data_IF_820269755941
#
_entry.id   IF_820269755941
#
_cell.length_a   1.000
_cell.length_b   1.000
_cell.length_c   1.000
_cell.angle_alpha   90.00
_cell.angle_beta   90.00
_cell.angle_gamma   90.00
#
_symmetry.space_group_name_H-M   'P 1'
#
loop_
_entity.id
_entity.type
_entity.pdbx_description
1 polymer ?
#
# COMPACT_ATOMS: atom_id res chain seq x y z
N UNK A 1 13.34 -10.10 -6.71
CA UNK A 1 11.96 -9.58 -7.06
C UNK A 1 11.04 -8.36 -6.26
N UNK A 2 10.43 -7.53 -7.11
CA UNK A 2 10.30 -6.31 -6.80
C UNK A 2 9.59 -6.39 -5.70
N UNK A 3 9.41 -5.33 -4.58
CA UNK A 3 8.78 -5.22 -3.39
C UNK A 3 7.13 -5.19 -2.95
N UNK A 4 6.62 -6.00 -4.03
CA UNK A 4 4.93 -5.64 -4.42
C UNK A 4 4.46 -6.78 -3.58
N UNK A 5 5.09 -7.99 -3.00
CA UNK A 5 4.94 -9.28 -2.65
C UNK A 5 3.30 -9.90 -3.84
N UNK A 6 3.69 -9.68 -5.02
CA UNK A 6 2.82 -10.03 -6.41
C UNK A 6 2.35 -11.50 -5.91
N UNK A 7 1.35 -12.12 -5.86
CA UNK A 7 0.71 -13.52 -5.81
C UNK A 7 -0.15 -13.76 -6.72
N UNK A 8 -0.22 -15.00 -7.92
CA UNK A 8 -1.15 -14.97 -8.32
C UNK A 8 -1.98 -16.85 -7.87
N UNK A 9 -2.34 -17.30 -7.17
CA UNK A 9 -2.84 -18.63 -6.48
C UNK A 9 -4.60 -18.23 -6.96
N UNK A 10 -4.91 -19.76 -7.45
CA UNK A 10 -6.02 -20.03 -7.26
C UNK A 10 -7.69 -18.90 -8.08
N UNK A 11 -6.68 -18.68 -9.55
CA UNK A 11 -7.61 -17.37 -9.95
C UNK A 11 -8.10 -16.18 -8.90
N UNK A 12 -7.13 -16.05 -8.09
CA UNK A 12 -6.97 -14.46 -7.72
C UNK A 12 -5.31 -13.96 -7.74
N UNK A 13 -5.65 -13.03 -8.39
CA UNK A 13 -4.04 -11.75 -8.23
C UNK A 13 -3.99 -10.86 -7.13
N UNK A 14 -3.10 -11.28 -5.79
CA UNK A 14 -3.17 -10.22 -5.11
C UNK A 14 -1.62 -9.70 -4.89
N UNK A 15 -1.92 -8.05 -4.61
CA UNK A 15 -0.13 -7.86 -4.25
C UNK A 15 -0.75 -6.35 -3.59
N UNK A 16 0.27 -5.91 -2.72
CA UNK A 16 0.79 -4.68 -1.74
C UNK A 16 1.60 -3.98 -1.78
N UNK A 17 0.57 -2.35 -2.31
CA UNK A 17 1.40 -1.56 -2.64
C UNK A 17 2.29 -0.73 -2.16
N UNK A 18 2.00 -1.04 -0.85
CA UNK A 18 2.74 0.11 -0.16
C UNK A 18 4.45 -0.76 0.49
N UNK A 19 4.39 -1.69 0.36
CA UNK A 19 5.36 -2.39 0.97
C UNK A 19 6.70 -1.91 1.16
N UNK A 20 7.49 -0.64 0.89
CA UNK A 20 8.37 0.45 1.07
C UNK A 20 7.97 0.42 2.62
N UNK A 21 6.93 0.84 3.31
CA UNK A 21 6.77 1.22 4.61
C UNK A 21 7.08 0.29 5.44
N UNK A 22 7.96 -1.24 5.31
CA UNK A 22 8.50 -2.22 5.98
C UNK A 22 10.08 -1.37 6.80
N UNK A 23 10.50 -0.59 5.79
CA UNK A 23 11.34 0.32 7.23
C UNK A 23 10.89 1.17 7.75
N UNK A 24 10.21 2.24 7.20
CA UNK A 24 9.48 3.22 8.72
C UNK A 24 9.15 2.62 10.11
N UNK A 25 8.35 1.32 9.20
CA UNK A 25 7.72 0.97 10.58
C UNK A 25 8.49 0.29 11.42
N UNK A 26 9.43 -0.34 11.11
CA UNK A 26 10.41 -1.17 11.46
C UNK A 26 11.09 -0.22 12.58
N UNK A 27 12.02 1.69 11.74
CA UNK A 27 12.68 2.10 12.63
C UNK A 27 11.74 2.49 13.61
N UNK A 28 10.39 3.48 13.08
CA UNK A 28 9.35 3.53 14.43
C UNK A 28 9.37 2.51 15.52
N UNK A 29 9.21 1.35 15.25
CA UNK A 29 8.90 0.26 16.54
C UNK A 29 10.52 0.49 17.40
N UNK A 30 11.78 0.12 16.64
CA UNK A 30 12.58 -0.08 17.27
C UNK A 30 12.88 1.65 18.18
N UNK A 31 12.38 2.36 17.57
CA UNK A 31 12.55 3.92 18.34
C UNK A 31 12.05 3.65 19.62
N UNK A 32 10.70 3.51 19.32
CA UNK A 32 9.84 3.21 20.70
C UNK A 32 10.32 2.31 21.96
N UNK A 33 11.20 0.90 21.50
CA UNK A 33 11.65 -0.14 22.52
C UNK A 33 12.61 0.37 22.59
N UNK A 34 13.58 0.96 22.17
CA UNK A 34 14.56 2.08 22.90
C UNK A 34 14.32 3.19 23.76
N UNK A 35 13.39 3.74 23.36
CA UNK A 35 12.81 4.48 24.35
C UNK A 35 12.07 3.57 26.04
N UNK A 36 11.77 3.19 25.60
CA UNK A 36 10.65 2.75 26.89
C UNK A 36 11.83 1.35 27.67
N UNK A 37 12.98 0.76 27.15
CA UNK A 37 13.64 0.40 27.60
C UNK A 37 14.86 1.06 28.60
N UNK A 38 15.48 2.71 28.00
CA UNK A 38 16.36 3.46 28.10
C UNK A 38 16.16 4.32 28.97
N UNK A 39 14.83 4.66 28.95
CA UNK A 39 14.36 5.96 29.82
C UNK A 39 14.12 5.38 31.19
N UNK A 40 13.93 4.26 31.70
CA UNK A 40 13.47 4.35 33.14
C UNK A 40 14.88 4.04 34.09
N UNK A 41 16.06 3.61 33.02
CA UNK A 41 17.41 3.33 33.40
C UNK A 41 18.20 4.08 33.74
N UNK A 42 17.49 6.21 33.37
CA UNK A 42 18.60 7.20 33.39
C UNK A 42 17.72 7.74 34.76
N UNK A 43 18.65 8.35 35.21
CA UNK A 43 18.50 9.66 36.31
C UNK A 43 18.06 10.80 35.34
N UNK A 44 17.15 10.67 35.02
CA UNK A 44 16.36 11.95 34.88
C UNK A 44 14.82 12.16 35.86
N UNK A 45 15.07 13.78 36.00
CA UNK A 45 13.55 14.22 36.82
C UNK A 45 11.89 13.88 35.71
N UNK A 46 11.44 13.69 36.48
CA UNK A 46 9.86 13.15 36.40
C UNK A 46 9.21 13.90 35.03
N UNK A 47 9.42 14.91 35.13
CA UNK A 47 8.85 15.61 34.07
C UNK A 47 9.56 15.55 32.66
N UNK A 48 10.97 14.92 32.49
CA UNK A 48 11.66 14.83 31.46
C UNK A 48 11.67 13.36 31.48
N UNK A 49 11.10 12.44 32.08
CA UNK A 49 11.04 10.76 31.60
C UNK A 49 9.71 10.75 31.46
N UNK A 50 9.04 12.02 31.71
CA UNK A 50 6.71 11.36 30.51
C UNK A 50 7.75 12.22 29.69
N UNK A 51 8.08 13.42 28.90
CA UNK A 51 8.27 13.99 27.88
C UNK A 51 9.06 12.65 26.75
N UNK A 52 9.68 12.16 27.26
CA UNK A 52 10.41 11.44 26.31
C UNK A 52 9.72 9.90 25.99
N UNK A 53 8.77 9.53 27.60
CA UNK A 53 7.86 8.68 27.24
C UNK A 53 7.12 8.72 26.03
N UNK A 54 6.10 9.95 25.91
CA UNK A 54 5.36 10.84 25.15
C UNK A 54 5.52 10.73 23.86
N UNK A 55 7.32 10.71 23.91
CA UNK A 55 7.53 11.10 22.04
C UNK A 55 7.64 9.32 21.70
N UNK A 56 8.00 8.25 22.89
CA UNK A 56 7.86 6.78 22.48
C UNK A 56 6.89 6.73 22.02
N UNK A 57 5.94 7.12 22.69
CA UNK A 57 4.35 7.31 22.74
C UNK A 57 4.00 7.24 21.05
N UNK A 58 4.01 8.64 20.66
CA UNK A 58 3.75 8.67 19.84
C UNK A 58 4.36 8.12 17.97
N UNK A 59 5.58 7.59 18.50
CA UNK A 59 6.49 6.62 18.01
C UNK A 59 5.60 5.37 17.90
N UNK A 60 5.58 4.64 18.66
CA UNK A 60 4.66 3.58 18.72
C UNK A 60 3.42 3.40 18.18
N UNK A 61 2.28 5.08 18.02
CA UNK A 61 1.44 4.93 17.47
C UNK A 61 1.21 5.15 15.93
N UNK A 62 2.39 5.85 15.33
CA UNK A 62 2.84 5.93 14.27
C UNK A 62 3.27 4.81 13.23
N UNK A 63 4.12 3.74 14.11
CA UNK A 63 4.47 2.70 13.74
C UNK A 63 3.25 1.71 13.66
N UNK A 64 2.30 1.38 14.56
CA UNK A 64 0.61 0.71 14.71
C UNK A 64 -0.37 0.82 13.34
N UNK A 65 -0.33 2.37 12.93
CA UNK A 65 -0.72 2.94 11.99
C UNK A 65 -0.57 2.69 10.86
N UNK A 66 0.90 2.78 10.64
CA UNK A 66 1.68 2.18 9.52
C UNK A 66 1.96 1.29 8.61
N UNK A 67 1.79 0.43 9.75
CA UNK A 67 1.95 -1.32 9.71
C UNK A 67 0.44 -1.91 9.67
N UNK A 68 -1.00 -1.11 10.55
CA UNK A 68 -2.48 -1.26 9.75
C UNK A 68 -2.80 -1.54 8.30
N UNK A 69 -2.75 0.35 8.13
CA UNK A 69 -3.54 0.83 7.44
C UNK A 69 -2.38 1.10 6.12
N UNK A 70 -0.88 1.00 5.76
CA UNK A 70 -0.43 1.08 4.70
C UNK A 70 0.40 -0.45 4.67
N UNK A 71 1.45 -0.79 5.17
CA UNK A 71 1.98 -1.99 4.83
C UNK A 71 1.69 -2.90 4.65
N UNK A 72 0.35 -3.24 5.51
CA UNK A 72 -0.82 -4.87 5.22
C UNK A 72 -1.87 -4.39 4.14
N UNK A 73 -1.84 -3.53 3.86
CA UNK A 73 -2.65 -3.02 2.62
C UNK A 73 -2.90 -3.99 1.43
N UNK A 74 -3.84 -5.08 1.14
CA UNK A 74 -3.68 -5.62 -0.35
C UNK A 74 -4.74 -5.64 -1.44
N UNK A 75 -4.61 -5.12 -2.22
CA UNK A 75 -5.54 -5.87 -3.37
C UNK A 75 -5.27 -6.99 -3.93
N UNK A 76 -6.86 -7.43 -4.27
CA UNK A 76 -7.29 -9.27 -4.58
C UNK A 76 -8.31 -8.73 -5.85
N UNK A 77 -7.57 -9.22 -7.04
CA UNK A 77 -8.40 -9.05 -7.70
C UNK A 77 -9.02 -10.67 -8.01
N UNK A 78 -10.15 -10.74 -7.92
CA UNK A 78 -10.91 -12.68 -7.93
C UNK A 78 -11.48 -12.67 -9.31
N UNK A 79 -11.00 -13.62 -9.86
CA UNK A 79 -11.89 -13.80 -11.38
C UNK A 79 -13.21 -14.24 -11.01
N UNK A 80 -13.33 -15.38 -10.05
CA UNK A 80 -14.45 -15.92 -9.93
C UNK A 80 -15.73 -14.88 -9.68
N UNK A 81 -15.37 -14.00 -8.79
CA UNK A 81 -16.18 -13.13 -8.58
C UNK A 81 -16.40 -11.69 -9.59
N UNK A 82 -15.41 -11.75 -10.29
CA UNK A 82 -15.15 -10.55 -11.33
C UNK A 82 -15.06 -9.15 -11.05
N UNK A 83 -14.17 -9.40 -9.39
CA UNK A 83 -14.66 -8.25 -8.49
C UNK A 83 -13.24 -7.87 -7.57
N UNK A 84 -12.82 -6.72 -7.57
CA UNK A 84 -11.69 -5.97 -7.06
C UNK A 84 -12.32 -6.33 -5.32
N UNK A 85 -10.92 -6.89 -4.07
CA UNK A 85 -11.38 -6.36 -3.24
C UNK A 85 -9.83 -5.43 -2.86
N UNK A 86 -10.29 -4.29 -1.67
CA UNK A 86 -9.04 -4.18 -0.38
C UNK A 86 -9.25 -5.00 0.18
N UNK A 87 -8.16 -5.14 1.25
CA UNK A 87 -7.99 -5.69 2.46
C UNK A 87 -7.12 -5.22 3.14
N UNK A 88 -7.65 -5.30 4.41
CA UNK A 88 -6.76 -4.68 5.57
C UNK A 88 -6.94 -5.62 6.19
N UNK A 89 -5.52 -6.42 6.56
CA UNK A 89 -5.86 -7.68 7.32
C UNK A 89 -5.99 -7.64 8.64
N UNK A 90 -6.94 -8.59 9.67
CA UNK A 90 -7.20 -8.23 10.79
C UNK A 90 -8.26 -7.05 11.33
N UNK A 91 -8.84 -6.72 9.83
CA UNK A 91 -9.84 -5.23 10.20
C UNK A 91 -11.11 -5.65 9.38
N UNK A 92 -11.00 -5.89 7.94
CA UNK A 92 -11.81 -5.80 6.64
C UNK A 92 -11.37 -6.18 5.63
N UNK A 93 -12.71 -7.19 4.54
CA UNK A 93 -12.52 -6.68 3.11
C UNK A 93 -13.30 -6.57 2.32
N UNK A 94 -12.82 -5.13 1.75
CA UNK A 94 -13.99 -4.64 0.87
C UNK A 94 -14.18 -5.19 -0.25
N UNK A 95 -15.11 -5.19 -1.58
CA UNK A 95 -15.40 -5.17 -2.31
C UNK A 95 -15.26 -3.84 -3.36
N UNK A 96 -14.52 -2.98 -3.95
CA UNK A 96 -14.39 -1.53 -4.12
C UNK A 96 -14.97 -1.28 -5.41
N UNK A 97 -14.78 -2.70 -6.88
CA UNK A 97 -15.28 -2.18 -7.71
C UNK A 97 -15.20 -3.47 -8.91
N UNK A 98 -16.10 -3.64 -9.95
CA UNK A 98 -16.15 -4.47 -10.71
C UNK A 98 -14.89 -4.61 -11.49
N UNK A 99 -14.53 -5.65 -12.21
CA UNK A 99 -13.86 -5.52 -13.64
C UNK A 99 -14.44 -4.93 -14.67
N UNK A 100 -15.97 -5.14 -14.87
CA UNK A 100 -15.92 -3.94 -15.79
C UNK A 100 -16.27 -2.89 -15.77
N UNK A 101 -16.37 -1.98 -14.71
CA UNK A 101 -16.42 -0.49 -14.22
C UNK A 101 -14.27 -0.41 -14.19
N UNK A 102 -13.47 -0.74 -13.59
CA UNK A 102 -12.65 -0.50 -13.06
C UNK A 102 -11.73 0.18 -14.63
N UNK A 103 -11.17 1.02 -14.33
CA UNK A 103 -9.82 1.91 -15.03
C UNK A 103 -8.78 2.34 -14.03
N UNK A 104 -7.59 1.95 -14.59
CA UNK A 104 -6.79 2.65 -14.40
C UNK A 104 -6.38 3.72 -14.88
N UNK A 105 -5.72 4.83 -14.00
CA UNK A 105 -5.62 6.37 -14.01
C UNK A 105 -3.88 6.33 -13.49
N UNK A 106 -3.24 7.12 -14.61
CA UNK A 106 -2.33 8.05 -14.08
C UNK A 106 -2.37 9.35 -13.47
N UNK A 107 -1.67 9.43 -12.55
CA UNK A 107 -2.17 10.40 -11.75
C UNK A 107 -0.98 10.85 -12.05
N UNK A 108 -0.74 12.60 -12.02
CA UNK A 108 0.36 13.21 -11.85
C UNK A 108 0.34 14.66 -10.80
N UNK A 109 0.46 14.68 -9.28
CA UNK A 109 0.18 15.48 -8.22
C UNK A 109 1.47 15.99 -7.83
N UNK A 110 1.69 17.12 -7.67
CA UNK A 110 3.22 17.57 -7.12
C UNK A 110 4.29 17.29 -7.86
N UNK A 111 4.36 17.45 -9.04
CA UNK A 111 5.17 16.61 -9.82
C UNK A 111 5.98 15.37 -9.35
N UNK A 112 5.01 14.37 -8.47
CA UNK A 112 4.94 12.75 -8.34
C UNK A 112 3.48 11.97 -9.34
N UNK A 113 4.42 10.88 -9.42
CA UNK A 113 3.24 10.13 -10.52
C UNK A 113 3.28 9.24 -9.59
N UNK A 114 1.60 8.67 -9.96
CA UNK A 114 1.27 7.38 -9.00
C UNK A 114 -0.14 6.82 -9.81
N UNK A 115 -0.23 5.57 -9.80
CA UNK A 115 -1.22 4.98 -10.31
C UNK A 115 -2.47 4.77 -9.27
N UNK A 116 -3.51 4.84 -9.82
CA UNK A 116 -5.01 4.56 -9.54
C UNK A 116 -5.92 3.64 -9.70
N UNK A 117 -6.95 3.36 -9.56
CA UNK A 117 -7.82 2.31 -10.07
C UNK A 117 -9.01 3.12 -9.70
N UNK A 118 -10.17 3.40 -10.75
CA UNK A 118 -11.12 4.01 -10.46
C UNK A 118 -12.24 3.99 -11.19
N UNK A 119 -13.41 4.01 -11.08
CA UNK A 119 -14.28 3.39 -12.16
C UNK A 119 -14.50 4.70 -13.18
N UNK A 120 -15.37 3.67 -14.06
CA UNK A 120 -15.25 4.14 -15.92
C UNK A 120 -16.08 5.67 -15.73
N UNK A 121 -16.80 5.50 -14.78
CA UNK A 121 -18.13 6.93 -14.61
C UNK A 121 -17.69 8.40 -13.60
N UNK A 122 -16.53 7.81 -13.19
CA UNK A 122 -15.92 8.42 -11.81
C UNK A 122 -14.52 9.45 -12.22
N UNK A 123 -14.36 10.43 -13.93
CA UNK A 123 -13.08 10.96 -14.04
C UNK A 123 -12.80 11.64 -13.00
N UNK A 124 -13.36 12.27 -12.52
CA UNK A 124 -12.86 13.18 -10.92
C UNK A 124 -12.88 12.69 -9.56
N UNK A 125 -13.17 11.06 -9.82
CA UNK A 125 -13.76 10.58 -8.12
C UNK A 125 -12.44 10.38 -7.21
N UNK A 126 -12.30 9.60 -6.51
CA UNK A 126 -11.32 9.19 -5.67
C UNK A 126 -11.09 8.22 -5.70
N UNK A 127 -9.80 7.87 -6.46
CA UNK A 127 -9.26 6.53 -7.32
C UNK A 127 -8.72 5.60 -5.99
N UNK A 128 -8.75 4.75 -5.84
CA UNK A 128 -7.93 3.75 -4.85
C UNK A 128 -6.36 4.20 -5.50
N UNK A 129 -5.53 4.42 -4.72
CA UNK A 129 -3.97 4.70 -5.12
C UNK A 129 -3.51 2.77 -5.29
N UNK A 130 -2.86 2.59 -6.02
CA UNK A 130 -1.81 0.92 -6.26
C UNK A 130 -0.99 1.04 -6.33
N UNK A 131 -0.04 2.42 -6.62
CA UNK A 131 1.42 2.43 -6.38
C UNK A 131 2.04 3.61 -5.65
N UNK A 132 3.10 3.58 -5.32
CA UNK A 132 4.13 4.24 -5.05
C UNK A 132 3.93 6.11 -5.21
N UNK A 133 4.29 6.77 -4.72
CA UNK A 133 4.39 8.09 -5.71
C UNK A 133 5.65 7.99 -6.50
N UNK A 134 5.88 8.02 -7.29
CA UNK A 134 7.38 8.26 -8.27
C UNK A 134 7.44 9.60 -8.78
N UNK A 135 9.04 9.89 -7.93
CA UNK A 135 9.56 11.56 -8.52
C UNK A 135 10.24 11.42 -9.79
N UNK A 136 10.75 12.08 -9.87
CA UNK A 136 11.82 12.02 -11.04
C UNK A 136 13.44 12.07 -10.95
N UNK A 137 13.96 11.25 -9.68
CA UNK A 137 15.10 10.46 -9.55
C UNK A 137 14.99 9.61 -9.90
N UNK A 138 16.82 9.15 -10.19
CA UNK A 138 16.97 7.78 -11.24
C UNK A 138 16.23 6.60 -9.90
N UNK A 139 16.41 6.84 -8.49
CA UNK A 139 16.33 5.30 -7.86
C UNK A 139 14.43 5.32 -8.11
N UNK A 140 13.79 6.29 -8.16
CA UNK A 140 12.18 6.81 -8.17
C UNK A 140 11.88 6.04 -9.75
N UNK A 141 12.73 6.52 -10.78
CA UNK A 141 12.14 6.19 -12.18
C UNK A 141 12.43 4.18 -12.37
N UNK A 142 13.69 3.97 -11.59
CA UNK A 142 13.85 2.42 -11.74
C UNK A 142 12.17 1.52 -11.07
N UNK A 143 12.12 2.05 -10.01
CA UNK A 143 10.64 2.01 -9.07
C UNK A 143 9.43 1.66 -9.90
N UNK A 144 9.52 2.50 -11.07
CA UNK A 144 8.19 3.15 -11.70
C UNK A 144 8.67 1.92 -12.68
N UNK A 145 9.13 2.16 -14.00
CA UNK A 145 9.68 0.88 -14.60
C UNK A 145 9.20 -0.67 -13.89
N UNK A 146 9.62 -0.88 -12.54
CA UNK A 146 9.19 -2.51 -12.57
C UNK A 146 8.11 -2.23 -11.74
N UNK A 147 7.24 -1.45 -11.80
CA UNK A 147 5.77 -1.15 -11.13
C UNK A 147 5.26 -1.33 -12.63
N UNK A 148 5.68 -1.12 -13.47
CA UNK A 148 4.53 -0.75 -15.18
C UNK A 148 5.07 -2.04 -15.54
N UNK A 149 6.15 -2.41 -15.86
CA UNK A 149 6.46 -3.62 -16.33
C UNK A 149 6.10 -5.41 -15.53
N UNK A 150 6.21 -5.48 -14.33
CA UNK A 150 5.67 -6.35 -13.54
C UNK A 150 3.89 -6.64 -12.91
N UNK A 151 3.75 -5.12 -12.29
CA UNK A 151 2.50 -5.29 -11.47
C UNK A 151 1.67 -4.62 -12.77
N UNK A 152 1.96 -4.09 -12.82
CA UNK A 152 0.70 -3.23 -13.90
C UNK A 152 0.77 -3.80 -15.31
N UNK A 153 0.97 -4.31 -15.96
CA UNK A 153 0.97 -5.70 -17.06
C UNK A 153 0.62 -6.67 -16.39
N UNK A 154 0.62 -6.96 -15.25
CA UNK A 154 0.28 -8.44 -14.36
C UNK A 154 -1.73 -8.20 -14.27
N UNK A 155 -1.92 -6.95 -13.88
CA UNK A 155 -3.07 -6.62 -13.88
C UNK A 155 -3.67 -6.40 -15.35
N UNK A 156 -3.52 -5.91 -15.74
CA UNK A 156 -4.09 -5.69 -17.18
C UNK A 156 -4.68 -6.56 -17.88
N UNK A 157 -3.22 -7.83 -17.82
CA UNK A 157 -3.37 -8.87 -18.62
C UNK A 157 -4.21 -10.09 -17.54
N UNK A 158 -4.65 -9.76 -16.56
CA UNK A 158 -5.63 -10.74 -15.27
C UNK A 158 -7.41 -9.82 -15.56
N UNK A 159 -6.63 -8.86 -16.02
CA UNK A 159 -8.19 -7.77 -16.59
C UNK A 159 -8.41 -8.41 -17.87
N UNK A 160 -7.95 -8.43 -18.92
CA UNK A 160 -7.98 -8.57 -20.26
C UNK A 160 -8.42 -9.67 -20.44
N UNK A 161 -7.81 -10.77 -20.34
CA UNK A 161 -8.28 -12.07 -20.30
C UNK A 161 -9.57 -12.63 -19.97
N UNK A 162 -10.22 -11.91 -19.02
CA UNK A 162 -11.05 -12.03 -18.77
C UNK A 162 -12.32 -11.37 -19.97
N UNK A 163 -11.71 -9.94 -20.19
CA UNK A 163 -12.67 -9.63 -21.28
C UNK A 163 -12.67 -10.28 -22.72
N UNK A 164 -11.99 -11.14 -22.91
CA UNK A 164 -11.93 -11.59 -24.47
C UNK A 164 -12.85 -12.84 -24.51
N UNK A 165 -12.80 -13.82 -23.06
CA UNK A 165 -13.89 -14.79 -22.83
C UNK A 165 -15.51 -14.19 -22.08
N UNK A 166 -15.89 -12.84 -22.49
CA UNK A 166 -16.91 -12.63 -22.45
C UNK A 166 -17.93 -12.25 -23.78
N UNK A 167 -17.23 -12.23 -25.16
CA UNK A 167 -17.78 -11.87 -26.26
C UNK A 167 -17.93 -13.17 -26.75
N UNK A 168 -18.65 -14.32 -26.41
CA UNK A 168 -18.78 -15.43 -27.31
C UNK A 168 -20.22 -15.65 -26.50
#
# INVERSE_FOLDING_TARGET
MAGYNLKTENGRLSFQPKRDYKGKVILFTLVTLIIFIVTPTLNLNYETKWGIFTIGLLCGFTAAYDFLFHFNVTYIFDQTSKSIYHKIPGLYTRQIMTFEEVFILRVEEDGLLHYALSKKQNKYGKGYTISQPFGTNKKSRKRQEIFETEILSAIESFIQHLKVHTHY
#
